data_IF_167503189809
#
_entry.id   IF_167503189809
#
_cell.length_a   1.000
_cell.length_b   1.000
_cell.length_c   1.000
_cell.angle_alpha   90.00
_cell.angle_beta   90.00
_cell.angle_gamma   90.00
#
_symmetry.space_group_name_H-M   'P 1'
#
loop_
_entity.id
_entity.type
_entity.pdbx_description
1 polymer ?
#
# COMPACT_ATOMS: atom_id res chain seq x y z
N UNK A 1 -16.02 -6.10 12.76
CA UNK A 1 -14.30 -5.95 12.76
C UNK A 1 -13.44 -6.62 12.27
N UNK A 2 -13.77 -7.49 11.15
CA UNK A 2 -12.92 -8.01 10.32
C UNK A 2 -12.47 -7.65 9.35
N UNK A 3 -12.94 -6.75 8.30
CA UNK A 3 -12.44 -6.07 7.01
C UNK A 3 -11.23 -4.78 7.49
N UNK A 4 -10.91 -4.60 8.50
CA UNK A 4 -9.80 -3.48 8.65
C UNK A 4 -8.82 -4.53 9.29
N UNK A 5 -8.66 -5.49 10.06
CA UNK A 5 -7.42 -6.54 10.15
C UNK A 5 -7.11 -7.18 8.75
N UNK A 6 -7.73 -6.89 7.45
CA UNK A 6 -6.98 -7.73 6.39
C UNK A 6 -6.14 -6.51 6.10
N UNK A 7 -7.12 -5.53 5.81
CA UNK A 7 -6.48 -3.97 5.41
C UNK A 7 -4.82 -3.74 5.73
N UNK A 8 -4.86 -3.71 6.91
CA UNK A 8 -3.77 -3.81 8.03
C UNK A 8 -2.28 -5.07 7.52
N UNK A 9 -2.84 -5.55 7.54
CA UNK A 9 -2.22 -7.42 7.19
C UNK A 9 -1.78 -6.45 5.37
N UNK A 10 -2.52 -6.23 4.47
CA UNK A 10 -2.05 -5.96 3.50
C UNK A 10 -1.46 -5.22 3.42
N UNK A 11 -1.77 -3.95 3.96
CA UNK A 11 -0.93 -2.37 3.51
C UNK A 11 0.38 -2.83 4.55
N UNK A 12 0.56 -3.71 5.22
CA UNK A 12 1.97 -3.87 5.96
C UNK A 12 2.92 -5.10 4.89
N UNK A 13 2.04 -6.07 4.26
CA UNK A 13 2.93 -6.75 3.11
C UNK A 13 3.30 -6.12 1.81
N UNK A 14 2.14 -4.94 1.54
CA UNK A 14 3.23 -4.01 0.35
C UNK A 14 3.83 -3.53 0.75
N UNK A 15 4.33 -2.44 2.05
CA UNK A 15 5.14 -2.01 2.67
C UNK A 15 6.51 -3.16 2.46
N UNK A 16 6.50 -4.13 3.26
CA UNK A 16 7.77 -5.15 3.36
C UNK A 16 7.96 -5.22 2.22
N UNK A 17 7.24 -5.69 0.43
CA UNK A 17 7.97 -6.41 -0.45
C UNK A 17 8.52 -4.82 -1.30
N UNK A 18 7.35 -3.49 -0.85
CA UNK A 18 8.45 -2.54 -1.43
C UNK A 18 10.08 -1.99 -0.94
N UNK A 19 9.90 -2.23 0.29
CA UNK A 19 11.47 -2.04 0.83
C UNK A 19 12.37 -3.37 0.44
N UNK A 20 11.94 -4.76 0.34
CA UNK A 20 12.84 -5.75 -0.03
C UNK A 20 13.39 -5.62 -1.42
N UNK A 21 11.94 -5.24 -2.29
CA UNK A 21 12.53 -4.61 -3.73
C UNK A 21 13.25 -3.26 -4.10
N UNK A 22 13.53 -2.20 -2.91
CA UNK A 22 14.41 -1.17 -2.68
C UNK A 22 13.61 -0.16 -3.29
N UNK A 23 12.20 -0.24 -3.45
CA UNK A 23 11.29 0.78 -4.05
C UNK A 23 11.39 1.98 -2.98
N UNK A 24 11.40 3.12 -3.33
CA UNK A 24 10.09 4.25 -2.73
C UNK A 24 8.88 4.05 -3.29
N UNK A 25 7.84 4.79 -2.43
CA UNK A 25 6.50 4.49 -2.07
C UNK A 25 6.06 5.18 -3.90
N UNK A 26 6.92 6.33 -4.75
CA UNK A 26 7.07 7.23 -5.98
C UNK A 26 7.15 5.74 -6.63
N UNK A 27 8.48 5.05 -6.88
CA UNK A 27 8.73 4.51 -7.61
C UNK A 27 7.68 2.55 -7.43
N UNK A 28 7.08 2.42 -6.51
CA UNK A 28 5.93 1.55 -6.69
C UNK A 28 4.81 2.06 -7.82
N UNK A 29 4.40 3.37 -7.17
CA UNK A 29 3.13 3.76 -7.24
C UNK A 29 3.28 4.02 -9.48
N UNK A 30 4.66 4.65 -9.60
CA UNK A 30 4.79 4.81 -10.76
C UNK A 30 4.56 3.43 -11.97
N UNK A 31 4.99 1.81 -10.99
CA UNK A 31 4.98 0.35 -11.66
C UNK A 31 3.25 0.24 -11.38
N UNK A 32 2.33 0.47 -10.75
CA UNK A 32 1.19 0.21 -10.40
C UNK A 32 0.31 1.67 -11.19
N UNK A 33 0.77 2.26 -11.91
CA UNK A 33 -0.02 3.67 -12.24
C UNK A 33 -0.75 4.26 -11.75
N UNK A 34 -0.57 4.33 -10.25
CA UNK A 34 -1.71 4.78 -9.22
C UNK A 34 -0.49 6.28 -8.77
N UNK A 35 -1.33 7.14 -8.23
CA UNK A 35 -1.10 8.23 -7.20
C UNK A 35 -0.08 7.65 -6.56
N UNK A 36 1.35 8.72 -5.94
CA UNK A 36 2.13 7.97 -4.57
C UNK A 36 1.29 8.30 -3.72
N UNK A 37 0.24 9.09 -3.14
CA UNK A 37 -0.47 9.00 -2.19
C UNK A 37 -1.04 7.75 -1.88
N UNK A 38 -1.67 6.95 -2.86
CA UNK A 38 -2.37 5.72 -3.09
C UNK A 38 -1.71 5.04 -1.91
N UNK A 39 -0.66 4.76 -2.74
CA UNK A 39 0.54 3.70 -1.71
C UNK A 39 0.35 4.36 -0.47
N UNK A 40 0.97 5.43 -0.22
CA UNK A 40 0.85 5.42 1.24
C UNK A 40 -0.36 5.27 1.59
N UNK A 41 -1.92 5.74 1.47
CA UNK A 41 -2.73 4.86 2.08
C UNK A 41 -2.94 3.72 2.28
N UNK A 42 -2.39 2.88 1.47
CA UNK A 42 -2.21 1.52 1.57
C UNK A 42 -1.76 0.87 2.25
N UNK A 43 -0.50 1.24 2.55
CA UNK A 43 0.00 1.57 3.64
C UNK A 43 0.19 1.03 4.74
N UNK A 44 -0.58 2.46 4.90
CA UNK A 44 -1.16 2.89 6.55
C UNK A 44 -2.62 2.16 6.85
N UNK A 45 -3.09 1.66 5.63
CA UNK A 45 -4.41 0.60 5.88
C UNK A 45 -5.71 2.20 6.31
N UNK A 46 -5.65 3.38 5.69
CA UNK A 46 -6.14 4.62 6.09
C UNK A 46 -6.93 4.69 4.73
N UNK A 47 -7.37 3.79 3.88
CA UNK A 47 -8.21 3.93 2.90
C UNK A 47 -8.97 2.74 3.26
N UNK A 48 -10.22 2.18 2.91
CA UNK A 48 -10.84 0.90 2.32
C UNK A 48 -10.62 1.21 0.49
N UNK A 49 -9.75 0.05 0.48
CA UNK A 49 -9.29 0.06 -1.14
C UNK A 49 -10.65 -0.15 -2.21
N UNK A 50 -11.29 1.49 -2.41
CA UNK A 50 -12.25 1.20 -3.04
C UNK A 50 -11.83 1.58 -4.54
N UNK A 51 -11.83 0.97 -5.49
CA UNK A 51 -11.18 1.00 -6.99
C UNK A 51 -12.60 2.08 -7.70
#
# INVERSE_FOLDING_TARGET
MIKKEILIKFGKKVRDERVKLGLSQEALAARAGVHRTYIGMIERAEKNIMF
#
